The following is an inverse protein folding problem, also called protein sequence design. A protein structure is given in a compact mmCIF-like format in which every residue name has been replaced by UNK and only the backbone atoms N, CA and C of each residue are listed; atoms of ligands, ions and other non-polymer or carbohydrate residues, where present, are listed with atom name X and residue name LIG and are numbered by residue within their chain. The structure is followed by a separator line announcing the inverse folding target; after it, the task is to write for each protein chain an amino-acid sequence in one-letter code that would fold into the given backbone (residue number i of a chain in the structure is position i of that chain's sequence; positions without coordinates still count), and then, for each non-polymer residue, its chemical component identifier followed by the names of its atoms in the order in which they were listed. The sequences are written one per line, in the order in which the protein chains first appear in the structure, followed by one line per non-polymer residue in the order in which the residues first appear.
data_IF_668219624658
#
_entry.id   IF_668219624658
#
_cell.length_a   1.000
_cell.length_b   1.000
_cell.length_c   1.000
_cell.angle_alpha   90.00
_cell.angle_beta   90.00
_cell.angle_gamma   90.00
#
_symmetry.space_group_name_H-M   'P 1'
#
loop_
_entity.id
_entity.type
_entity.pdbx_description
1 polymer ?
#
# COMPACT_ATOMS: atom_id res chain seq x y z
N UNK A 1 26.39 -9.65 12.35
CA UNK A 1 27.11 -10.89 12.49
C UNK A 1 28.24 -11.08 13.82
N UNK A 2 28.67 -10.03 14.33
CA UNK A 2 29.38 -9.95 15.42
C UNK A 2 28.35 -10.46 16.79
N UNK A 3 27.30 -10.38 16.73
CA UNK A 3 26.42 -10.95 17.77
C UNK A 3 25.95 -12.00 17.98
N UNK A 4 26.36 -12.89 17.18
CA UNK A 4 25.63 -14.05 17.22
C UNK A 4 24.04 -14.57 16.07
N UNK A 5 24.08 -13.59 15.44
CA UNK A 5 22.78 -13.53 15.09
C UNK A 5 23.00 -13.94 13.67
N UNK A 6 22.13 -15.26 12.84
CA UNK A 6 22.24 -15.73 11.75
C UNK A 6 21.34 -15.47 10.97
N UNK A 7 19.95 -14.86 10.57
CA UNK A 7 19.14 -14.81 10.44
C UNK A 7 18.30 -13.01 10.18
N UNK A 8 19.27 -12.10 9.51
CA UNK A 8 18.90 -10.87 9.20
C UNK A 8 18.11 -10.52 8.10
N UNK A 9 17.58 -9.68 8.56
CA UNK A 9 16.68 -8.83 7.52
C UNK A 9 17.51 -7.87 6.98
N UNK A 10 17.59 -7.37 6.06
CA UNK A 10 18.21 -6.20 5.40
C UNK A 10 16.98 -5.69 4.46
N UNK A 11 16.57 -4.58 5.30
CA UNK A 11 15.61 -3.19 4.66
C UNK A 11 16.25 -2.36 3.76
N UNK A 12 15.84 -2.38 2.53
CA UNK A 12 16.62 -1.75 1.34
C UNK A 12 15.79 -1.22 0.16
N UNK A 13 15.19 -0.18 -0.08
CA UNK A 13 14.26 -0.11 -1.22
C UNK A 13 14.22 -0.27 -2.58
N UNK A 14 13.38 -0.50 -2.71
CA UNK A 14 13.52 -0.83 -4.32
C UNK A 14 14.69 0.18 -5.34
N UNK A 15 15.21 -0.76 -6.32
CA UNK A 15 16.41 0.39 -7.19
C UNK A 15 17.30 1.14 -5.84
N UNK A 16 17.55 0.53 -4.78
CA UNK A 16 19.09 0.49 -4.19
C UNK A 16 20.41 0.38 -4.08
N UNK A 17 20.26 -0.91 -5.21
CA UNK A 17 21.39 -1.77 -5.27
C UNK A 17 21.48 -3.12 -4.69
N UNK A 18 19.88 -3.56 -4.27
CA UNK A 18 19.96 -4.86 -3.67
C UNK A 18 21.03 -6.06 -3.87
N UNK A 19 20.70 -5.97 -4.90
CA UNK A 19 21.40 -7.19 -5.58
C UNK A 19 22.91 -6.90 -6.14
N UNK A 20 23.24 -5.64 -5.77
CA UNK A 20 24.76 -5.11 -5.93
C UNK A 20 25.59 -5.78 -4.88
N UNK A 21 24.79 -5.53 -3.61
CA UNK A 21 25.38 -5.61 -2.12
C UNK A 21 25.01 -7.20 -1.86
N UNK A 22 24.22 -7.76 -2.52
CA UNK A 22 24.37 -9.08 -2.17
C UNK A 22 25.57 -9.79 -3.24
N UNK A 23 25.63 -9.31 -4.31
CA UNK A 23 26.45 -9.76 -5.10
C UNK A 23 28.47 -9.52 -4.59
N UNK A 24 28.28 -8.35 -3.25
CA UNK A 24 29.76 -8.32 -2.91
C UNK A 24 29.77 -9.22 -1.79
N UNK A 25 28.47 -9.27 -0.91
CA UNK A 25 28.34 -10.64 -0.19
C UNK A 25 28.64 -11.71 -0.74
N UNK A 26 28.27 -12.26 -1.69
CA UNK A 26 28.75 -13.70 -2.28
C UNK A 26 29.88 -13.39 -2.39
N UNK A 27 30.46 -13.04 -3.33
CA UNK A 27 32.64 -12.41 -3.40
C UNK A 27 32.69 -12.86 -2.32
N UNK A 28 32.54 -12.00 -1.29
CA UNK A 28 33.10 -12.20 0.06
C UNK A 28 33.22 -13.17 0.62
N UNK A 29 32.31 -13.93 0.41
CA UNK A 29 31.67 -15.43 1.22
C UNK A 29 32.64 -16.36 0.33
N UNK A 30 32.56 -16.57 -1.41
CA UNK A 30 33.35 -17.47 -2.27
C UNK A 30 34.71 -17.37 -2.48
N UNK A 31 35.49 -15.77 -1.88
CA UNK A 31 36.57 -16.31 -1.85
C UNK A 31 37.76 -16.78 -0.30
N UNK A 32 36.37 -17.29 0.19
CA UNK A 32 36.69 -18.01 1.79
C UNK A 32 36.33 -19.66 1.38
N UNK A 33 36.10 -19.75 0.16
CA UNK A 33 35.41 -21.39 -0.18
C UNK A 33 34.40 -21.33 0.14
N UNK A 34 33.14 -20.51 0.78
CA UNK A 34 32.39 -20.82 1.05
C UNK A 34 30.73 -20.92 0.38
N UNK A 35 29.89 -21.41 0.43
CA UNK A 35 29.12 -21.96 -0.55
C UNK A 35 27.54 -21.50 -0.28
N UNK A 36 27.46 -20.39 -0.73
CA UNK A 36 25.93 -19.31 -1.17
C UNK A 36 24.86 -20.20 -1.94
N UNK A 37 23.52 -19.90 -1.42
CA UNK A 37 22.25 -20.28 -2.37
C UNK A 37 21.72 -18.70 -2.40
N UNK A 38 21.25 -18.87 -3.25
CA UNK A 38 20.58 -17.47 -3.99
C UNK A 38 19.48 -18.23 -4.47
N UNK A 39 17.87 -17.55 -3.99
CA UNK A 39 16.76 -18.12 -4.07
C UNK A 39 15.64 -16.86 -4.79
N UNK A 40 14.97 -16.88 -5.02
CA UNK A 40 13.81 -15.93 -5.54
C UNK A 40 12.49 -16.86 -5.84
N UNK A 41 11.00 -16.28 -5.98
CA UNK A 41 10.08 -16.87 -6.91
C UNK A 41 10.07 -16.78 -8.18
N UNK A 42 10.78 -15.91 -8.77
CA UNK A 42 10.98 -15.81 -10.62
C UNK A 42 12.13 -15.95 -11.13
N UNK A 43 11.81 -16.43 -12.21
CA UNK A 43 13.10 -16.84 -13.53
C UNK A 43 13.88 -15.91 -13.52
N UNK A 44 13.19 -14.40 -13.67
CA UNK A 44 13.83 -13.44 -14.71
C UNK A 44 14.64 -12.81 -13.37
N UNK A 45 14.29 -12.52 -12.05
CA UNK A 45 14.96 -12.22 -10.63
C UNK A 45 16.88 -12.99 -10.77
N UNK A 46 16.17 -14.66 -10.71
CA UNK A 46 17.42 -15.09 -11.08
C UNK A 46 18.36 -15.08 -12.10
N UNK A 47 17.63 -14.58 -13.82
CA UNK A 47 18.73 -14.21 -14.74
C UNK A 47 19.69 -12.88 -13.89
N UNK A 48 19.03 -11.72 -13.89
CA UNK A 48 19.61 -10.92 -13.23
C UNK A 48 20.42 -10.75 -12.11
N UNK A 49 20.16 -11.68 -11.58
CA UNK A 49 21.08 -11.97 -9.88
C UNK A 49 22.11 -12.70 -11.03
N UNK A 50 22.22 -13.78 -11.69
CA UNK A 50 22.98 -14.40 -12.11
C UNK A 50 24.22 -13.40 -13.08
N UNK A 51 23.65 -12.89 -13.55
CA UNK A 51 24.69 -11.37 -14.61
C UNK A 51 25.29 -10.57 -13.44
N UNK A 52 24.41 -10.42 -12.48
CA UNK A 52 25.35 -9.39 -11.54
C UNK A 52 26.60 -9.73 -10.72
N UNK A 53 26.03 -11.34 -10.26
CA UNK A 53 27.38 -11.65 -9.82
C UNK A 53 27.98 -12.47 -10.76
N UNK A 54 27.93 -12.64 -12.13
CA UNK A 54 28.90 -12.78 -12.78
C UNK A 54 30.06 -10.87 -13.16
N UNK A 55 29.16 -10.07 -13.36
CA UNK A 55 29.82 -8.81 -13.10
C UNK A 55 30.66 -8.69 -11.97
N UNK A 56 30.30 -9.04 -11.33
CA UNK A 56 30.83 -8.71 -9.31
C UNK A 56 31.64 -9.67 -9.42
N UNK A 57 32.58 -10.39 -10.19
CA UNK A 57 33.53 -11.59 -9.62
C UNK A 57 33.08 -12.61 -8.82
N UNK A 58 31.97 -12.87 -8.80
CA UNK A 58 31.34 -13.96 -7.72
C UNK A 58 31.62 -15.29 -8.37
N UNK A 59 32.75 -16.37 -7.60
CA UNK A 59 33.14 -17.68 -7.89
C UNK A 59 31.69 -18.42 -7.79
N UNK A 60 31.09 -18.53 -9.00
CA UNK A 60 30.17 -19.32 -9.37
C UNK A 60 30.02 -20.47 -9.02
N UNK A 61 31.49 -21.27 -9.07
CA UNK A 61 31.77 -22.58 -8.78
C UNK A 61 30.81 -22.97 -7.02
N UNK A 62 31.26 -21.82 -6.37
CA UNK A 62 30.84 -21.92 -5.26
C UNK A 62 29.15 -21.58 -4.99
N UNK A 63 28.13 -21.11 -5.98
CA UNK A 63 26.76 -20.35 -5.92
C UNK A 63 26.08 -21.41 -6.80
N UNK A 64 24.77 -21.17 -5.76
CA UNK A 64 23.87 -22.26 -6.41
C UNK A 64 22.14 -21.05 -6.41
N UNK A 65 21.96 -20.97 -8.04
CA UNK A 65 20.62 -19.94 -7.95
C UNK A 65 19.58 -20.72 -8.79
N UNK A 66 18.56 -20.59 -7.72
CA UNK A 66 16.90 -21.06 -8.26
C UNK A 66 15.88 -20.63 -8.09
N UNK A 67 14.44 -20.89 -8.58
CA UNK A 67 13.54 -20.67 -8.12
C UNK A 67 13.03 -21.74 -6.97
N UNK A 68 12.13 -20.76 -5.83
CA UNK A 68 12.09 -21.48 -4.96
C UNK A 68 11.56 -22.92 -5.21
N UNK A 69 10.49 -23.32 -5.81
CA UNK A 69 9.68 -24.61 -6.38
C UNK A 69 11.12 -25.50 -6.92
N UNK A 70 12.28 -24.64 -7.93
CA UNK A 70 13.47 -25.98 -8.30
C UNK A 70 14.64 -26.40 -7.19
N UNK A 71 14.41 -25.05 -6.03
CA UNK A 71 15.51 -25.69 -4.95
C UNK A 71 14.43 -26.75 -4.24
N UNK A 72 13.04 -26.75 -3.65
CA UNK A 72 12.43 -27.29 -3.36
C UNK A 72 12.78 -28.82 -3.71
N UNK A 73 12.38 -28.85 -5.28
CA UNK A 73 12.29 -30.49 -5.70
C UNK A 73 13.89 -31.08 -5.57
N UNK A 74 14.84 -30.50 -5.32
CA UNK A 74 16.44 -30.61 -5.23
C UNK A 74 17.13 -31.07 -3.90
N UNK A 75 16.28 -30.40 -2.85
CA UNK A 75 16.40 -30.01 -1.51
C UNK A 75 17.72 -30.82 -1.01
N UNK A 76 17.17 -32.06 -0.87
CA UNK A 76 17.82 -33.31 -0.43
C UNK A 76 19.60 -33.97 -1.61
N UNK A 77 19.23 -33.02 -2.25
CA UNK A 77 20.33 -33.43 -3.20
C UNK A 77 21.95 -31.80 -3.28
N UNK A 78 21.03 -31.16 -2.86
CA UNK A 78 21.59 -29.89 -2.92
C UNK A 78 22.92 -30.49 -1.45
N UNK A 79 24.44 -29.61 -1.43
CA UNK A 79 25.71 -29.79 -0.78
C UNK A 79 24.98 -28.99 1.03
N UNK A 80 25.66 -29.20 1.85
CA UNK A 80 25.63 -27.55 2.77
C UNK A 80 25.66 -26.56 2.31
N UNK A 81 25.40 -25.53 2.33
CA UNK A 81 25.31 -23.98 2.39
C UNK A 81 25.89 -23.44 3.47
N UNK A 82 26.50 -22.33 3.52
CA UNK A 82 26.83 -21.64 4.37
C UNK A 82 26.63 -20.03 4.65
N UNK A 83 26.07 -19.83 3.46
CA UNK A 83 25.14 -18.81 3.06
C UNK A 83 23.58 -18.56 2.28
N UNK A 84 23.06 -18.11 2.95
CA UNK A 84 21.54 -17.89 2.14
C UNK A 84 21.31 -16.70 1.68
N UNK A 85 20.75 -15.94 0.28
CA UNK A 85 20.36 -14.72 0.20
C UNK A 85 19.22 -15.35 -0.30
N UNK A 86 17.94 -14.25 0.11
CA UNK A 86 16.59 -13.78 -0.31
C UNK A 86 16.08 -12.71 -0.56
N UNK A 87 16.14 -12.64 -1.95
CA UNK A 87 15.52 -11.17 -2.37
C UNK A 87 13.90 -11.38 -2.10
N UNK A 88 13.15 -10.27 -2.00
CA UNK A 88 11.69 -9.69 -2.00
C UNK A 88 11.22 -10.84 -0.52
N UNK A 89 11.94 -10.94 0.09
CA UNK A 89 11.66 -11.45 1.64
C UNK A 89 10.71 -11.54 2.33
N UNK A 90 9.80 -10.08 1.70
CA UNK A 90 8.50 -10.24 2.15
C UNK A 90 7.49 -11.78 1.71
N UNK A 91 7.83 -12.46 1.55
CA UNK A 91 7.23 -13.96 0.86
C UNK A 91 7.76 -14.96 1.42
N UNK A 92 9.02 -14.42 2.46
CA UNK A 92 9.46 -16.13 3.15
C UNK A 92 9.13 -16.69 4.22
N UNK A 93 7.65 -16.13 4.99
CA UNK A 93 6.60 -17.16 5.78
C UNK A 93 5.96 -18.08 4.63
N UNK A 94 6.00 -18.41 3.39
CA UNK A 94 5.77 -19.25 2.63
C UNK A 94 6.09 -20.54 2.85
N UNK A 95 5.15 -21.33 3.13
CA UNK A 95 5.76 -23.42 3.60
C UNK A 95 6.56 -23.14 2.39
N UNK A 96 7.17 -23.12 1.37
CA UNK A 96 8.60 -23.87 0.11
C UNK A 96 9.50 -22.70 1.10
N UNK A 97 9.70 -21.67 1.19
CA UNK A 97 10.52 -20.96 1.88
C UNK A 97 11.01 -21.21 3.28
N UNK A 98 9.64 -21.66 3.97
CA UNK A 98 10.06 -22.31 5.23
C UNK A 98 10.95 -23.28 4.98
N UNK A 99 10.42 -24.49 3.95
CA UNK A 99 11.26 -25.86 3.60
C UNK A 99 12.71 -25.59 3.48
N UNK A 100 12.88 -24.62 2.45
CA UNK A 100 14.57 -24.58 2.34
C UNK A 100 15.37 -24.23 3.73
N UNK A 101 14.82 -22.87 4.24
CA UNK A 101 15.68 -22.15 5.72
C UNK A 101 15.42 -23.41 6.55
N UNK A 102 14.54 -23.83 7.00
CA UNK A 102 14.85 -25.13 8.16
C UNK A 102 15.63 -26.20 7.58
N UNK A 103 15.76 -26.24 6.20
CA UNK A 103 17.05 -27.33 5.93
C UNK A 103 18.37 -27.33 5.82
N UNK A 104 18.33 -25.64 5.97
CA UNK A 104 19.72 -24.85 6.22
C UNK A 104 20.28 -24.11 7.70
N UNK A 105 19.83 -25.13 8.73
CA UNK A 105 19.58 -24.41 9.76
C UNK A 105 21.41 -23.74 10.08
N UNK A 106 22.14 -24.24 9.67
CA UNK A 106 23.59 -23.75 10.23
C UNK A 106 23.92 -22.77 9.78
N UNK A 107 23.48 -22.38 8.03
CA UNK A 107 23.41 -21.00 7.08
C UNK A 107 23.58 -20.08 7.74
N UNK A 108 24.24 -18.73 7.29
CA UNK A 108 23.81 -17.41 7.70
C UNK A 108 22.92 -16.87 7.03
N UNK A 109 21.62 -16.27 7.31
CA UNK A 109 20.56 -16.41 6.16
C UNK A 109 20.42 -14.55 6.25
N UNK A 110 20.40 -14.39 4.64
CA UNK A 110 20.02 -12.91 4.64
C UNK A 110 18.88 -12.59 3.67
N UNK A 111 17.94 -11.49 4.53
CA UNK A 111 16.96 -11.61 3.93
C UNK A 111 16.50 -10.01 3.34
N UNK A 112 16.20 -9.90 2.07
CA UNK A 112 16.49 -8.42 1.67
C UNK A 112 14.97 -7.89 1.13
N UNK A 113 14.38 -6.98 1.72
CA UNK A 113 12.90 -6.74 0.99
C UNK A 113 13.13 -4.71 1.24
N UNK A 114 12.68 -4.69 0.21
CA UNK A 114 11.78 -2.90 0.17
C UNK A 114 11.53 -2.55 1.74
N UNK A 115 10.47 -3.45 2.23
CA UNK A 115 9.55 -3.28 3.45
C UNK A 115 9.37 -4.52 4.24
N UNK A 116 9.84 -4.34 5.48
CA UNK A 116 9.75 -5.34 6.22
C UNK A 116 8.72 -5.73 6.82
N UNK A 117 7.93 -5.26 6.64
CA UNK A 117 6.08 -5.77 6.85
C UNK A 117 5.43 -6.33 5.51
N UNK A 118 4.82 -7.35 6.06
CA UNK A 118 4.07 -8.56 5.66
C UNK A 118 2.47 -7.42 5.25
N UNK A 119 1.51 -7.90 4.22
CA UNK A 119 0.69 -7.82 3.52
C UNK A 119 -0.57 -7.55 4.59
N UNK A 120 -0.87 -8.29 5.68
CA UNK A 120 -1.35 -8.55 6.79
C UNK A 120 -1.04 -7.15 8.13
N UNK A 121 0.20 -6.51 7.68
CA UNK A 121 0.56 -5.80 8.02
C UNK A 121 1.56 -6.12 9.65
N UNK A 122 1.84 -7.68 9.81
CA UNK A 122 2.56 -8.07 10.53
C UNK A 122 4.18 -8.11 10.32
N UNK A 123 4.85 -8.15 11.58
CA UNK A 123 6.56 -7.89 11.02
C UNK A 123 6.87 -8.90 10.83
N UNK A 124 8.60 -9.28 11.20
CA UNK A 124 9.21 -10.38 10.95
C UNK A 124 9.96 -11.01 12.06
N UNK A 125 9.68 -10.45 13.39
CA UNK A 125 10.11 -10.75 14.56
C UNK A 125 10.27 -12.49 14.97
N UNK A 126 9.62 -12.96 14.47
CA UNK A 126 9.01 -14.66 14.27
C UNK A 126 10.49 -15.15 13.36
N UNK A 127 10.92 -14.43 12.60
CA UNK A 127 11.83 -15.23 11.15
C UNK A 127 12.71 -14.44 10.84
N UNK A 128 13.57 -13.46 11.48
CA UNK A 128 14.78 -12.58 11.66
C UNK A 128 14.90 -12.27 13.30
N UNK A 129 16.39 -12.59 13.39
CA UNK A 129 17.07 -12.46 14.91
C UNK A 129 17.26 -10.84 15.06
N UNK A 130 17.79 -9.75 13.64
CA UNK A 130 18.29 -8.71 13.61
C UNK A 130 17.81 -7.71 12.22
N UNK A 131 17.32 -6.55 12.49
CA UNK A 131 17.47 -5.69 10.91
C UNK A 131 18.74 -4.50 10.81
N UNK A 132 18.72 -4.88 10.02
CA UNK A 132 19.47 -3.90 8.99
C UNK A 132 18.79 -2.85 8.42
N UNK A 133 18.87 -1.33 8.31
CA UNK A 133 17.83 -0.53 7.57
C UNK A 133 19.27 0.03 7.05
N UNK A 134 18.94 -0.33 5.73
CA UNK A 134 19.35 0.75 4.52
C UNK A 134 19.20 2.08 4.37
N UNK A 135 19.40 2.63 3.28
CA UNK A 135 19.40 4.46 3.26
C UNK A 135 17.96 4.58 2.37
N UNK A 136 17.93 5.66 3.02
CA UNK A 136 16.08 6.29 2.72
C UNK A 136 16.08 6.47 1.17
N UNK A 137 15.18 6.46 1.10
CA UNK A 137 14.71 6.81 -0.23
C UNK A 137 14.92 8.27 -0.66
N UNK A 138 14.71 8.57 0.30
CA UNK A 138 15.32 10.70 0.39
C UNK A 138 16.96 10.41 -0.11
N UNK A 139 17.77 9.69 0.87
CA UNK A 139 18.70 9.93 0.64
C UNK A 139 18.81 9.63 -0.85
N UNK A 140 18.77 8.42 -1.46
CA UNK A 140 19.33 7.91 -2.78
C UNK A 140 18.89 9.05 -3.63
N UNK A 141 17.61 10.17 -3.16
CA UNK A 141 17.78 10.97 -4.29
C UNK A 141 18.86 12.24 -4.05
N UNK A 142 19.04 12.65 -3.03
CA UNK A 142 20.26 14.06 -2.71
C UNK A 142 21.49 12.96 -3.35
N UNK A 143 21.63 11.85 -3.69
CA UNK A 143 22.90 11.35 -3.92
C UNK A 143 22.74 11.23 -5.62
N UNK A 144 21.72 10.80 -6.28
CA UNK A 144 21.58 10.89 -7.64
C UNK A 144 21.55 9.38 -8.34
N UNK A 145 21.39 8.17 -7.10
CA UNK A 145 20.85 7.23 -7.39
C UNK A 145 19.77 6.99 -7.57
N UNK A 146 18.41 7.72 -7.65
CA UNK A 146 17.39 7.67 -8.13
C UNK A 146 16.72 9.14 -8.60
N UNK A 147 15.87 8.99 -9.46
CA UNK A 147 15.61 10.74 -9.70
C UNK A 147 14.73 10.89 -8.71
N UNK A 148 14.39 12.52 -8.91
CA UNK A 148 13.79 13.19 -8.38
C UNK A 148 12.49 13.16 -9.14
N UNK A 149 11.43 13.30 -8.16
CA UNK A 149 9.77 13.17 -8.67
C UNK A 149 8.86 14.28 -7.86
N UNK A 150 8.17 15.03 -9.66
CA UNK A 150 7.02 15.74 -8.98
C UNK A 150 5.65 14.67 -8.49
N UNK A 151 4.51 14.62 -7.32
CA UNK A 151 3.59 13.76 -7.38
C UNK A 151 2.42 14.92 -7.30
N UNK A 152 1.26 14.07 -7.98
CA UNK A 152 0.21 14.83 -8.83
C UNK A 152 -1.34 14.05 -7.64
N UNK A 153 -2.39 14.13 -7.16
CA UNK A 153 -3.03 13.68 -6.90
C UNK A 153 -4.14 14.20 -6.94
N UNK A 154 -4.95 13.06 -7.06
CA UNK A 154 -6.58 13.34 -7.29
C UNK A 154 -7.72 12.28 -6.24
N UNK A 155 -8.29 12.34 -5.42
CA UNK A 155 -8.59 11.24 -5.01
C UNK A 155 -10.39 11.16 -5.48
N UNK A 156 -10.17 10.03 -6.29
CA UNK A 156 -11.68 10.00 -7.01
C UNK A 156 -12.45 8.82 -6.39
N UNK A 157 -11.54 8.01 -5.28
CA UNK A 157 -12.53 7.08 -4.16
C UNK A 157 -13.21 7.19 -3.33
N UNK A 158 -14.96 6.32 -3.39
CA UNK A 158 -15.04 6.52 -2.28
C UNK A 158 -13.98 5.59 -1.23
N UNK A 159 -13.84 6.09 -0.52
CA UNK A 159 -12.87 5.35 0.44
C UNK A 159 -13.46 4.51 1.67
N UNK A 160 -15.15 4.46 1.84
CA UNK A 160 -15.50 4.38 2.52
C UNK A 160 -16.43 2.52 2.18
N UNK A 161 -16.22 2.30 0.28
CA UNK A 161 -16.87 1.24 0.07
C UNK A 161 -15.61 0.59 -0.06
N UNK A 162 -13.85 0.52 0.38
CA UNK A 162 -13.32 -0.43 -0.32
C UNK A 162 -13.07 -1.19 0.77
N UNK A 163 -13.31 -2.52 0.60
CA UNK A 163 -13.24 -3.90 1.55
C UNK A 163 -11.97 -4.75 1.26
N UNK A 164 -11.14 -5.13 2.33
CA UNK A 164 -9.77 -5.65 2.55
C UNK A 164 -9.93 -6.99 2.41
N UNK A 165 -9.05 -7.88 1.80
CA UNK A 165 -9.31 -9.77 1.68
C UNK A 165 -7.89 -9.93 1.98
N UNK A 166 -7.35 -10.72 2.96
CA UNK A 166 -6.03 -11.35 3.37
C UNK A 166 -4.95 -10.16 2.65
N UNK A 167 -5.26 -9.05 3.36
CA UNK A 167 -4.78 -7.62 3.76
C UNK A 167 -4.18 -6.90 2.49
N UNK A 168 -4.76 -6.98 1.22
CA UNK A 168 -5.17 -6.40 0.16
C UNK A 168 -6.95 -5.81 -0.26
N UNK A 169 -7.09 -4.94 -0.74
CA UNK A 169 -8.60 -4.41 -1.50
C UNK A 169 -8.90 -5.67 -2.69
N UNK A 170 -10.04 -5.62 -2.14
CA UNK A 170 -10.71 -6.63 -3.34
C UNK A 170 -11.13 -5.76 -4.59
N UNK A 171 -11.09 -6.36 -5.88
CA UNK A 171 -11.30 -6.06 -6.90
C UNK A 171 -12.97 -5.36 -7.17
N UNK A 172 -13.85 -6.35 -6.18
CA UNK A 172 -15.33 -5.82 -6.48
C UNK A 172 -15.68 -4.59 -5.54
N UNK A 173 -14.34 -4.63 -4.51
CA UNK A 173 -15.15 -3.02 -3.77
C UNK A 173 -14.12 -2.05 -4.30
N UNK A 174 -13.03 -1.82 -5.51
CA UNK A 174 -12.47 -1.25 -5.89
C UNK A 174 -13.27 -0.89 -7.18
N UNK A 175 -13.88 -1.91 -7.68
CA UNK A 175 -15.06 -1.57 -8.94
C UNK A 175 -16.31 -0.40 -8.25
N UNK A 176 -16.65 -1.22 -7.12
CA UNK A 176 -17.78 -0.13 -6.13
C UNK A 176 -17.13 0.98 -6.24
N UNK A 177 -16.47 1.15 -5.21
CA UNK A 177 -15.40 2.46 -4.90
C UNK A 177 -15.55 3.48 -5.64
N UNK A 178 -14.74 2.55 -7.33
CA UNK A 178 -14.58 3.76 -8.39
C UNK A 178 -16.63 4.20 -8.78
N UNK A 179 -16.58 5.62 -8.73
CA UNK A 179 -17.80 6.02 -9.74
C UNK A 179 -17.32 5.94 -11.42
N UNK A 180 -18.00 5.07 -11.99
CA UNK A 180 -17.10 4.68 -13.51
C UNK A 180 -18.07 5.61 -14.80
N UNK A 181 -19.27 6.47 -14.08
CA UNK A 181 -19.67 7.29 -14.91
C UNK A 181 -18.65 9.00 -15.41
N UNK A 182 -18.19 9.18 -14.09
CA UNK A 182 -17.70 10.72 -13.91
C UNK A 182 -16.10 10.56 -14.29
N UNK A 183 -15.41 9.35 -14.09
CA UNK A 183 -14.16 9.76 -13.94
C UNK A 183 -13.24 9.20 -15.32
N UNK A 184 -13.62 8.76 -16.11
CA UNK A 184 -12.44 8.35 -16.96
C UNK A 184 -11.98 8.83 -18.12
N UNK A 185 -12.32 10.02 -17.61
CA UNK A 185 -11.88 11.40 -19.01
C UNK A 185 -10.70 11.68 -18.19
N UNK A 186 -10.43 12.07 -17.09
CA UNK A 186 -9.46 12.85 -16.26
C UNK A 186 -7.93 12.40 -16.44
N UNK A 187 -7.92 10.80 -16.13
CA UNK A 187 -6.65 10.27 -16.15
C UNK A 187 -6.03 10.74 -17.62
N UNK A 188 -6.32 10.79 -18.76
CA UNK A 188 -5.67 10.82 -20.06
C UNK A 188 -5.33 12.70 -20.20
N UNK A 189 -6.39 13.00 -19.58
CA UNK A 189 -6.33 14.89 -19.69
C UNK A 189 -4.96 15.45 -18.61
N UNK A 190 -4.77 14.14 -16.98
CA UNK A 190 -3.92 14.37 -16.90
C UNK A 190 -2.33 14.27 -17.24
N UNK A 191 -2.73 13.08 -18.03
CA UNK A 191 -1.69 12.85 -18.51
C UNK A 191 -0.91 13.77 -19.68
N UNK A 192 -2.00 13.86 -20.56
CA UNK A 192 -1.59 15.21 -21.76
C UNK A 192 -1.16 16.11 -21.23
N UNK A 193 -1.82 16.69 -20.32
CA UNK A 193 -1.38 17.95 -19.48
C UNK A 193 0.04 18.04 -18.22
N UNK A 194 0.49 16.89 -18.00
CA UNK A 194 1.30 16.96 -16.73
C UNK A 194 2.94 15.86 -17.89
N UNK A 195 2.80 15.25 -18.71
CA UNK A 195 3.43 13.96 -19.10
C UNK A 195 3.40 13.79 -20.80
N UNK A 196 2.57 14.46 -21.60
CA UNK A 196 2.20 14.13 -22.85
C UNK A 196 3.70 13.86 -23.63
N UNK A 197 3.77 12.38 -24.24
CA UNK A 197 4.92 12.06 -24.78
C UNK A 197 5.71 11.49 -24.23
N UNK A 198 5.42 11.30 -23.51
CA UNK A 198 6.80 10.59 -22.05
C UNK A 198 6.49 9.27 -21.71
N UNK A 199 6.92 8.45 -21.79
CA UNK A 199 6.71 6.85 -21.25
C UNK A 199 5.96 6.53 -19.82
N UNK A 200 4.82 5.82 -20.13
CA UNK A 200 4.26 5.82 -18.58
C UNK A 200 4.03 4.39 -18.65
N UNK A 201 3.97 3.79 -17.25
CA UNK A 201 3.54 2.87 -16.75
C UNK A 201 2.22 3.22 -15.94
N UNK A 202 1.02 2.76 -16.35
CA UNK A 202 -0.02 2.48 -15.47
C UNK A 202 -0.50 1.37 -14.78
N UNK A 203 -0.74 1.82 -13.44
CA UNK A 203 -0.95 0.25 -12.49
C UNK A 203 -3.06 0.51 -12.52
N UNK A 204 -3.17 -0.87 -13.05
CA UNK A 204 -4.71 -1.06 -12.33
C UNK A 204 -4.87 -2.52 -11.22
N UNK A 205 -6.26 -2.38 -11.73
CA UNK A 205 -6.88 -3.86 -10.14
C UNK A 205 -7.15 -4.83 -10.93
N UNK A 206 -8.04 -4.73 -12.49
CA UNK A 206 -8.43 -5.79 -13.24
C UNK A 206 -7.72 -5.55 -14.61
N UNK A 207 -8.21 -6.75 -15.62
CA UNK A 207 -7.59 -6.82 -16.66
C UNK A 207 -8.56 -6.40 -17.73
N UNK A 208 -9.92 -6.56 -17.11
CA UNK A 208 -11.09 -5.66 -17.92
C UNK A 208 -10.59 -4.03 -17.74
N UNK A 209 -10.35 -3.71 -16.83
CA UNK A 209 -10.36 -2.36 -16.58
C UNK A 209 -8.74 -1.89 -17.15
N UNK A 210 -7.64 -2.53 -17.37
CA UNK A 210 -6.63 -2.88 -18.16
C UNK A 210 -7.28 -2.59 -19.89
N UNK A 211 -7.48 -3.47 -20.23
CA UNK A 211 -7.99 -3.39 -21.48
C UNK A 211 -8.82 -2.36 -21.89
N UNK A 212 -9.77 -1.84 -20.98
CA UNK A 212 -10.91 -0.43 -21.27
C UNK A 212 -9.50 1.21 -21.09
N UNK A 213 -8.49 1.02 -19.68
CA UNK A 213 -7.66 2.09 -19.99
C UNK A 213 -6.37 2.05 -21.23
N UNK A 214 -6.34 0.97 -21.86
CA UNK A 214 -5.91 1.01 -23.31
C UNK A 214 -6.25 1.26 -24.34
N UNK A 215 -7.35 0.67 -24.33
CA UNK A 215 -8.05 1.32 -25.42
C UNK A 215 -8.82 2.83 -25.64
N UNK A 216 -8.41 3.25 -24.65
CA UNK A 216 -8.50 5.00 -24.37
C UNK A 216 -7.73 5.70 -24.56
N UNK A 217 -6.55 5.22 -24.24
CA UNK A 217 -5.36 5.75 -24.79
C UNK A 217 -4.78 5.22 -26.10
N UNK A 218 -5.21 4.73 -27.14
CA UNK A 218 -4.75 4.21 -28.20
C UNK A 218 -5.98 5.12 -28.66
N UNK A 219 -7.34 5.43 -28.44
CA UNK A 219 -8.44 6.42 -29.12
C UNK A 219 -7.66 7.63 -29.37
N UNK A 220 -6.94 7.81 -28.32
CA UNK A 220 -6.16 9.57 -28.30
C UNK A 220 -4.56 9.10 -28.71
N UNK A 221 -4.52 8.35 -29.73
CA UNK A 221 -3.41 8.35 -30.53
C UNK A 221 -2.03 7.96 -29.85
N UNK A 222 -2.22 7.35 -28.56
CA UNK A 222 -1.33 6.58 -27.98
C UNK A 222 -0.54 4.92 -28.10
N UNK A 223 0.21 5.18 -28.54
CA UNK A 223 0.67 3.30 -28.53
C UNK A 223 0.65 2.80 -27.01
N UNK A 224 -0.21 1.63 -26.97
CA UNK A 224 -1.03 1.34 -25.62
C UNK A 224 -1.02 -0.14 -25.91
N UNK A 225 -0.36 -1.07 -24.96
CA UNK A 225 -0.36 -2.62 -24.14
C UNK A 225 -0.82 -2.58 -22.99
N UNK A 226 -1.27 -3.88 -23.03
CA UNK A 226 -2.05 -4.23 -21.59
C UNK A 226 -0.73 -6.03 -21.28
N UNK A 227 -0.30 -5.51 -20.19
CA UNK A 227 0.62 -7.08 -19.43
C UNK A 227 -0.13 -7.13 -18.44
N UNK A 228 -0.95 -8.49 -18.53
CA UNK A 228 -1.53 -9.40 -17.38
C UNK A 228 -1.20 -10.73 -16.80
N UNK A 229 -1.40 -11.41 -16.10
CA UNK A 229 -1.01 -12.81 -15.65
C UNK A 229 -1.91 -14.00 -16.98
N UNK A 230 -2.49 -12.82 -17.79
CA UNK A 230 -3.13 -13.40 -18.95
C UNK A 230 -2.38 -13.57 -20.57
N UNK A 231 -1.40 -12.77 -20.25
CA UNK A 231 -0.27 -12.70 -21.44
C UNK A 231 0.84 -13.33 -21.79
N UNK A 232 0.51 -13.68 -22.81
CA UNK A 232 1.59 -15.31 -23.24
C UNK A 232 3.15 -14.79 -22.81
N UNK A 233 4.25 -15.42 -22.38
CA UNK A 233 5.23 -15.44 -22.23
C UNK A 233 5.84 -14.34 -23.79
N UNK A 234 5.85 -14.95 -24.80
CA UNK A 234 6.43 -14.08 -26.24
C UNK A 234 5.79 -12.52 -26.79
N UNK A 235 4.20 -12.68 -26.12
CA UNK A 235 3.82 -11.62 -26.30
C UNK A 235 4.15 -10.57 -25.16
N UNK A 236 4.31 -10.83 -23.88
CA UNK A 236 5.07 -9.94 -23.21
C UNK A 236 6.47 -9.41 -23.42
N UNK A 237 6.82 -10.47 -24.02
CA UNK A 237 8.71 -10.28 -24.22
C UNK A 237 8.57 -9.14 -25.66
N UNK A 238 7.62 -9.18 -26.66
CA UNK A 238 7.17 -8.52 -27.53
C UNK A 238 6.86 -7.09 -27.22
N UNK A 239 5.62 -6.99 -26.28
CA UNK A 239 5.82 -5.58 -25.62
C UNK A 239 6.73 -5.18 -24.40
N UNK A 240 7.16 -5.87 -24.06
CA UNK A 240 8.51 -5.55 -23.05
C UNK A 240 9.37 -5.23 -24.08
N UNK A 241 9.72 -5.27 -25.23
CA UNK A 241 11.00 -4.66 -26.51
C UNK A 241 10.43 -3.61 -27.10
N UNK A 242 8.97 -3.60 -27.81
CA UNK A 242 8.54 -2.51 -28.35
C UNK A 242 8.57 -1.16 -27.16
N UNK A 243 8.18 -1.62 -25.85
CA UNK A 243 8.48 -0.24 -24.68
C UNK A 243 9.85 0.07 -24.65
N UNK A 244 10.86 -0.93 -24.43
CA UNK A 244 12.27 -0.43 -24.27
C UNK A 244 12.69 0.34 -25.39
N UNK A 245 12.17 0.23 -27.06
CA UNK A 245 12.59 1.27 -27.92
C UNK A 245 12.13 2.10 -28.26
N UNK A 246 10.93 2.06 -27.44
CA UNK A 246 9.66 3.72 -27.38
C UNK A 246 8.79 3.64 -28.25
N UNK A 247 8.67 2.43 -29.16
CA UNK A 247 7.78 2.25 -29.51
C UNK A 247 6.14 1.77 -29.00
N UNK A 248 6.17 1.78 -28.02
CA UNK A 248 5.26 2.10 -27.03
C UNK A 248 4.91 2.68 -25.65
N UNK A 249 4.19 3.42 -25.54
CA UNK A 249 4.38 5.29 -25.03
C UNK A 249 3.34 4.43 -23.40
N UNK A 250 2.19 4.12 -23.81
CA UNK A 250 2.04 3.61 -22.59
C UNK A 250 1.66 1.87 -22.37
N UNK A 251 2.44 1.23 -21.04
CA UNK A 251 2.38 0.07 -20.47
C UNK A 251 1.22 0.01 -19.23
N UNK A 252 -0.47 -0.66 -20.05
CA UNK A 252 -1.11 -0.60 -18.85
C UNK A 252 -0.74 -2.16 -18.13
N UNK A 253 -0.24 -2.09 -16.70
CA UNK A 253 -0.24 -3.01 -16.34
C UNK A 253 -1.23 -4.17 -14.87
N UNK A 254 -1.42 -4.84 -14.86
CA UNK A 254 -2.34 -6.04 -14.02
C UNK A 254 -1.16 -6.79 -13.45
N UNK A 255 -1.09 -6.67 -12.14
CA UNK A 255 -0.29 -7.61 -10.84
C UNK A 255 1.34 -7.58 -11.59
N UNK A 256 2.03 -7.49 -12.14
CA UNK A 256 3.22 -8.24 -13.50
C UNK A 256 4.05 -7.58 -12.91
N UNK A 257 4.66 -5.58 -12.86
CA UNK A 257 5.32 -5.28 -12.74
C UNK A 257 5.96 -4.92 -11.87
N UNK A 258 5.71 -5.67 -10.66
CA UNK A 258 5.74 -5.24 -8.89
C UNK A 258 7.41 -5.39 -9.01
N UNK A 259 7.77 -6.22 -9.43
CA UNK A 259 8.88 -7.29 -9.04
C UNK A 259 9.68 -7.65 -10.32
N UNK A 260 11.28 -7.71 -10.34
CA UNK A 260 12.27 -8.57 -10.98
C UNK A 260 12.22 -8.08 -12.83
N UNK A 261 11.74 -7.15 -13.34
CA UNK A 261 11.62 -6.15 -14.47
C UNK A 261 11.86 -4.48 -14.24
N UNK A 262 13.45 -4.84 -15.45
CA UNK A 262 14.17 -3.65 -15.77
C UNK A 262 13.36 -2.95 -16.69
N UNK A 263 12.92 -1.98 -16.55
CA UNK A 263 12.46 -0.78 -17.47
C UNK A 263 12.81 0.42 -17.52
N UNK A 264 14.05 0.75 -18.06
CA UNK A 264 14.80 2.00 -17.72
C UNK A 264 14.25 3.08 -17.87
N UNK A 265 13.25 3.53 -19.36
CA UNK A 265 13.05 4.33 -19.61
C UNK A 265 11.30 5.05 -19.49
N UNK A 266 10.90 4.47 -18.28
CA UNK A 266 9.59 5.02 -17.46
C UNK A 266 9.89 6.17 -16.87
N UNK A 267 9.07 6.98 -17.51
CA UNK A 267 9.17 8.44 -17.08
C UNK A 267 8.01 8.51 -16.18
N UNK A 268 6.85 8.48 -16.32
CA UNK A 268 5.51 8.39 -15.71
C UNK A 268 5.05 7.17 -15.58
N UNK A 269 4.88 7.21 -13.75
CA UNK A 269 3.69 6.24 -13.16
C UNK A 269 2.24 7.05 -13.05
N UNK A 270 1.29 6.31 -13.58
CA UNK A 270 -0.01 6.62 -13.41
C UNK A 270 -0.40 5.43 -12.33
N UNK A 271 -1.10 5.85 -11.05
CA UNK A 271 -1.49 4.92 -10.44
C UNK A 271 -3.60 4.77 -10.21
N UNK A 272 -4.07 4.01 -11.23
CA UNK A 272 -5.45 3.61 -11.43
C UNK A 272 -5.54 2.49 -10.49
N UNK A 273 -4.93 1.83 -9.40
CA UNK A 273 -5.34 0.74 -8.25
C UNK A 273 -4.96 1.46 -6.71
N UNK A 274 -5.64 1.53 -5.99
CA UNK A 274 -5.77 1.73 -4.67
C UNK A 274 -4.76 0.47 -4.28
N UNK A 275 -3.81 0.39 -3.28
CA UNK A 275 -3.47 -0.56 -2.59
C UNK A 275 -3.42 -0.20 -1.38
N UNK A 276 -3.27 -1.49 -0.22
CA UNK A 276 -3.66 -1.77 1.12
C UNK A 276 -2.49 -1.89 1.18
N UNK A 277 -1.27 -2.30 0.70
CA UNK A 277 0.45 -2.59 0.72
C UNK A 277 1.37 -1.64 0.73
N UNK A 278 1.93 -0.70 1.48
CA UNK A 278 3.13 0.23 1.58
C UNK A 278 3.72 -0.43 0.42
N UNK A 279 4.23 -2.01 0.36
CA UNK A 279 5.63 -2.26 -0.01
C UNK A 279 4.99 -2.34 -1.91
N UNK A 280 3.83 -2.53 -2.51
CA UNK A 280 3.08 -2.63 -3.52
C UNK A 280 3.08 -1.49 -4.44
N UNK A 281 2.47 -0.19 -3.56
CA UNK A 281 2.69 1.37 -3.87
C UNK A 281 4.36 2.11 -4.19
N UNK A 282 5.21 1.46 -2.93
CA UNK A 282 6.31 2.41 -3.36
C UNK A 282 7.25 0.93 -4.76
N UNK A 283 6.38 0.09 -4.67
CA UNK A 283 7.17 -0.84 -5.88
C UNK A 283 6.42 0.05 -7.27
N UNK A 284 5.45 0.56 -7.31
CA UNK A 284 4.34 1.60 -8.16
C UNK A 284 5.51 2.87 -8.79
N UNK A 285 5.80 3.27 -7.80
CA UNK A 285 6.44 4.87 -7.53
C UNK A 285 7.88 4.34 -7.95
N UNK A 286 8.52 3.79 -7.85
CA UNK A 286 9.88 3.56 -7.73
C UNK A 286 10.38 3.09 -9.66
N UNK A 287 9.48 2.37 -10.24
CA UNK A 287 9.33 2.07 -11.23
C UNK A 287 9.59 3.13 -12.25
N UNK A 288 9.17 4.45 -12.04
CA UNK A 288 9.50 5.93 -12.74
C UNK A 288 11.05 6.97 -12.60
N UNK A 289 11.53 5.85 -11.09
CA UNK A 289 12.39 6.69 -10.46
C UNK A 289 14.19 6.35 -10.68
N UNK A 290 13.83 5.72 -12.36
CA UNK A 290 15.23 5.43 -13.06
C UNK A 290 16.12 6.26 -12.83
N UNK A 291 17.46 6.86 -12.75
CA UNK A 291 18.35 8.00 -12.32
C UNK A 291 19.07 8.35 -14.17
N UNK A 292 18.23 9.12 -14.41
CA UNK A 292 18.48 10.27 -15.99
C UNK A 292 19.26 11.40 -15.51
N UNK A 293 20.13 12.01 -16.11
CA UNK A 293 20.58 13.27 -16.39
C UNK A 293 19.19 13.85 -16.60
N UNK A 294 19.23 15.32 -15.78
CA UNK A 294 17.78 16.29 -15.84
C UNK A 294 16.17 15.63 -15.91
N UNK A 295 16.42 14.13 -15.64
CA UNK A 295 15.12 13.52 -15.77
C UNK A 295 14.72 13.93 -13.56
N UNK A 296 13.70 14.04 -14.40
CA UNK A 296 12.07 14.37 -12.69
C UNK A 296 11.15 13.79 -13.07
N UNK A 297 10.62 12.36 -12.72
CA UNK A 297 9.84 11.84 -12.74
C UNK A 297 8.74 12.17 -12.28
N UNK A 298 7.27 11.66 -12.99
CA UNK A 298 5.82 11.88 -12.68
C UNK A 298 4.96 11.17 -11.93
N UNK A 299 4.73 11.24 -11.32
CA UNK A 299 3.79 10.13 -10.42
C UNK A 299 2.48 11.03 -10.52
N UNK A 300 1.57 10.21 -10.78
CA UNK A 300 0.10 10.62 -11.06
C UNK A 300 -0.57 9.59 -10.68
N UNK A 301 -1.62 10.05 -8.94
CA UNK A 301 -2.25 8.69 -8.14
C UNK A 301 -3.52 9.47 -8.39
N UNK A 302 -4.18 8.90 -9.32
CA UNK A 302 -5.98 9.05 -9.25
C UNK A 302 -6.32 8.54 -8.01
N UNK A 303 -5.88 7.46 -7.01
CA UNK A 303 -6.78 6.94 -6.13
C UNK A 303 -6.53 7.09 -4.51
N UNK A 304 -5.83 8.18 -4.51
CA UNK A 304 -5.11 8.61 -3.29
C UNK A 304 -4.34 7.97 -2.30
N UNK A 305 -3.29 7.06 -2.71
CA UNK A 305 -2.28 5.89 -2.12
C UNK A 305 -2.01 6.81 -1.04
N UNK A 306 -1.09 7.59 -1.53
CA UNK A 306 -0.63 8.96 -0.51
C UNK A 306 -0.99 9.31 0.46
N UNK A 307 -2.41 9.31 0.57
CA UNK A 307 -3.30 9.43 1.98
C UNK A 307 -2.67 8.49 2.91
N UNK A 308 -2.77 7.17 2.33
CA UNK A 308 -2.61 6.44 3.27
C UNK A 308 -1.41 5.99 3.87
N UNK A 309 -0.23 5.73 2.98
CA UNK A 309 1.50 5.60 2.45
C UNK A 309 2.40 6.76 3.27
N UNK A 310 1.84 8.27 2.59
CA UNK A 310 2.37 9.13 2.28
C UNK A 310 3.37 9.24 1.42
N UNK A 311 4.48 10.18 0.87
CA UNK A 311 5.09 10.33 -0.18
C UNK A 311 6.23 9.27 -0.19
N UNK A 312 6.53 8.12 -1.88
CA UNK A 312 6.87 7.90 -1.65
C UNK A 312 8.53 7.36 -1.06
N UNK A 313 8.77 9.23 -0.89
CA UNK A 313 10.31 9.57 0.29
C UNK A 313 9.95 10.08 1.16
N UNK A 314 9.22 9.64 2.08
CA UNK A 314 8.93 9.96 3.51
C UNK A 314 9.85 9.03 3.86
N UNK A 315 10.42 9.38 5.02
CA UNK A 315 11.69 9.08 6.38
C UNK A 315 10.04 8.19 7.05
N UNK A 316 11.15 6.72 7.19
CA UNK A 316 9.91 5.88 8.17
C UNK A 316 11.22 5.26 8.55
N UNK A 317 10.70 4.75 10.11
CA UNK A 317 11.69 3.92 11.55
C UNK A 317 10.87 2.75 11.10
N UNK A 318 11.62 1.56 10.50
CA UNK A 318 11.93 0.30 9.92
C UNK A 318 12.09 -0.60 11.50
N UNK A 319 10.90 -1.53 11.71
CA UNK A 319 11.35 -2.57 13.20
C UNK A 319 10.69 -3.88 12.28
N UNK A 320 11.18 -4.57 12.89
CA UNK A 320 10.93 -6.04 12.65
C UNK A 320 9.32 -6.31 13.16
N UNK A 321 8.72 -5.53 13.66
CA UNK A 321 7.51 -5.79 14.42
C UNK A 321 6.13 -5.18 13.58
N UNK A 322 6.69 -4.74 12.72
CA UNK A 322 5.35 -4.55 11.63
C UNK A 322 5.36 -3.15 11.59
N UNK A 323 3.87 -3.07 10.78
CA UNK A 323 2.91 -2.02 10.48
C UNK A 323 2.72 -1.05 11.88
N UNK A 324 2.21 -1.50 12.98
CA UNK A 324 1.85 -0.57 13.79
C UNK A 324 2.79 -0.30 14.69
N UNK A 325 3.78 -0.34 14.42
CA UNK A 325 5.10 0.16 15.59
C UNK A 325 6.09 0.72 14.47
N UNK A 326 6.04 0.88 12.99
CA UNK A 326 6.89 1.62 11.86
C UNK A 326 5.81 2.95 12.21
N UNK A 327 6.61 4.08 12.50
CA UNK A 327 6.16 5.23 12.26
C UNK A 327 6.97 5.91 10.89
N UNK A 328 5.66 7.19 10.83
CA UNK A 328 6.83 7.86 9.96
C UNK A 328 7.20 8.75 11.19
N UNK A 329 8.93 9.08 10.74
CA UNK A 329 9.46 10.03 11.58
C UNK A 329 9.39 11.29 10.92
N UNK A 330 8.64 11.69 10.02
CA UNK A 330 8.03 13.02 9.43
C UNK A 330 6.76 12.97 9.82
N UNK A 331 6.58 14.50 11.18
CA UNK A 331 5.13 15.07 11.12
C UNK A 331 4.59 15.96 9.99
N UNK A 332 5.67 15.85 8.80
CA UNK A 332 5.42 16.28 7.83
C UNK A 332 3.92 16.34 6.71
N UNK A 333 3.41 16.44 6.95
CA UNK A 333 1.58 16.67 6.32
C UNK A 333 1.93 17.00 4.76
N UNK A 334 1.52 16.51 4.04
CA UNK A 334 0.99 16.57 2.75
C UNK A 334 -0.25 17.29 2.12
N UNK A 335 -0.13 18.46 1.47
CA UNK A 335 -1.60 19.39 1.14
C UNK A 335 -1.09 19.04 -0.60
N UNK A 336 -2.10 19.13 -1.22
CA UNK A 336 -2.65 18.95 -2.91
C UNK A 336 -3.19 20.05 -2.84
N UNK A 337 -2.52 20.80 -3.82
CA UNK A 337 -2.96 22.13 -5.31
C UNK A 337 -4.42 21.96 -5.49
N UNK A 338 -5.91 22.38 -5.05
CA UNK A 338 -6.77 22.25 -6.08
C UNK A 338 -6.64 22.54 -7.56
N UNK A 339 -5.65 23.31 -8.00
CA UNK A 339 -5.80 24.06 -8.88
C UNK A 339 -5.00 23.19 -9.96
N UNK A 340 -3.71 22.79 -9.87
CA UNK A 340 -2.73 22.20 -10.64
C UNK A 340 -2.76 20.78 -9.61
N UNK A 341 -3.25 20.20 -9.27
CA UNK A 341 -3.09 19.01 -8.06
C UNK A 341 -1.99 18.81 -8.04
N UNK A 342 -0.65 19.05 -7.95
CA UNK A 342 0.72 18.92 -7.06
C UNK A 342 0.33 19.14 -5.66
N UNK A 343 1.18 17.68 -5.38
CA UNK A 343 0.97 17.21 -4.06
C UNK A 343 1.97 16.80 -3.92
N UNK A 344 2.35 17.64 -2.50
CA UNK A 344 3.85 18.37 -2.02
C UNK A 344 3.68 18.29 -0.37
N UNK A 345 5.03 18.63 0.41
CA UNK A 345 5.00 18.48 2.32
C UNK A 345 4.28 20.23 1.91
N UNK A 346 3.39 19.89 3.62
CA UNK A 346 2.98 21.58 3.76
C UNK A 346 4.04 22.72 3.97
N UNK A 347 5.38 22.03 4.82
CA UNK A 347 6.19 23.04 4.88
C UNK A 347 6.90 23.61 3.23
N UNK A 348 7.05 23.41 2.25
CA UNK A 348 7.13 23.96 1.07
C UNK A 348 6.19 25.09 0.32
N UNK A 349 5.34 25.32 1.62
CA UNK A 349 4.05 26.31 0.92
C UNK A 349 5.30 27.54 0.88
N UNK A 350 5.12 28.74 0.37
CA UNK A 350 5.51 29.81 0.17
C UNK A 350 4.48 30.80 0.47
N UNK A 351 4.14 31.37 1.47
CA UNK A 351 3.45 32.58 1.94
C UNK A 351 1.87 32.12 1.82
N UNK A 352 1.67 30.41 2.47
CA UNK A 352 0.38 29.46 1.74
C UNK A 352 -0.07 29.50 0.07
N UNK A 353 0.70 29.61 -0.21
CA UNK A 353 0.60 29.28 -1.98
C UNK A 353 1.32 28.26 -2.49
N UNK A 354 0.80 27.62 -3.32
CA UNK A 354 1.47 26.22 -4.06
C UNK A 354 2.83 26.56 -4.55
N UNK A 355 4.19 25.79 -4.64
CA UNK A 355 5.36 26.07 -5.30
C UNK A 355 5.58 26.33 -6.71
N UNK A 356 4.40 25.06 -7.05
CA UNK A 356 4.22 24.54 -9.02
C UNK A 356 3.42 25.74 -9.50
N UNK A 357 2.42 26.28 -8.26
CA UNK A 357 1.44 27.36 -9.50
C UNK A 357 1.43 28.30 -9.07
N UNK A 358 1.36 28.93 -7.86
CA UNK A 358 1.62 29.64 -7.06
C UNK A 358 0.15 30.30 -6.63
N UNK A 359 -0.97 28.78 -6.65
CA UNK A 359 -2.30 29.15 -6.44
C UNK A 359 -2.49 29.34 -4.78
N UNK A 360 -3.33 30.05 -3.95
CA UNK A 360 -3.92 29.83 -2.94
C UNK A 360 -4.44 28.99 -2.37
N UNK A 361 -3.14 27.98 -1.52
CA UNK A 361 -3.89 26.70 -0.95
C UNK A 361 -4.22 26.77 0.41
N UNK A 362 -3.76 27.70 1.14
CA UNK A 362 -4.34 27.85 2.49
C UNK A 362 -4.85 28.98 2.47
N UNK A 363 -6.30 29.16 2.32
CA UNK A 363 -7.00 30.46 2.05
C UNK A 363 -7.07 30.79 3.63
N UNK A 364 -6.22 32.02 3.74
CA UNK A 364 -6.51 32.56 5.25
C UNK A 364 -8.20 32.94 5.30
N UNK A 365 -8.70 32.18 5.91
CA UNK A 365 -10.65 32.45 6.00
C UNK A 365 -10.12 34.57 6.93
N UNK A 366 -10.61 34.86 6.11
CA UNK A 366 -11.53 36.49 6.72
C UNK A 366 -12.38 36.33 7.64
N UNK A 367 -12.41 37.43 8.85
CA UNK A 367 -13.41 37.86 9.63
C UNK A 367 -15.22 37.25 9.43
N UNK A 368 -15.12 37.74 8.10
CA UNK A 368 -16.34 37.09 7.72
C UNK A 368 -16.63 35.65 7.15
N UNK A 369 -15.67 35.06 6.46
CA UNK A 369 -15.76 33.85 6.83
C UNK A 369 -15.90 32.92 8.04
N UNK A 370 -15.47 33.66 8.79
CA UNK A 370 -15.23 32.85 10.11
C UNK A 370 -16.62 33.36 11.11
N UNK A 371 -17.10 34.26 10.52
CA UNK A 371 -19.01 35.16 11.12
C UNK A 371 -19.38 34.26 9.90
N UNK A 372 -19.67 33.82 8.75
CA UNK A 372 -20.29 33.00 8.36
C UNK A 372 -20.62 31.47 8.76
N UNK A 373 -19.46 30.94 9.14
CA UNK A 373 -19.42 29.55 9.96
C UNK A 373 -20.22 29.69 11.40
N UNK A 374 -19.82 31.24 11.90
CA UNK A 374 -20.63 30.98 13.17
C UNK A 374 -22.18 30.81 13.05
N UNK A 375 -22.36 31.85 11.95
CA UNK A 375 -23.85 31.94 11.61
C UNK A 375 -24.61 30.81 11.03
N UNK A 376 -24.18 29.70 10.68
CA UNK A 376 -24.47 27.91 10.43
C UNK A 376 -24.35 27.19 10.81
N UNK A 377 -23.82 27.19 12.21
CA UNK A 377 -23.47 26.32 13.49
C UNK A 377 -24.84 27.20 14.04
N UNK A 378 -26.04 26.56 13.74
CA UNK A 378 -27.07 26.60 14.64
C UNK A 378 -26.52 26.05 16.23
N UNK A 379 -26.43 26.59 16.65
CA UNK A 379 -26.14 26.87 18.17
C UNK A 379 -27.30 25.56 18.86
N UNK A 380 -27.66 24.64 18.85
CA UNK A 380 -28.41 23.51 19.43
C UNK A 380 -28.48 23.81 20.84
N UNK A 381 -29.33 24.52 21.24
CA UNK A 381 -29.65 24.96 22.89
C UNK A 381 -29.22 23.58 23.63
N UNK A 382 -28.23 23.40 24.37
CA UNK A 382 -27.74 22.21 25.09
C UNK A 382 -28.74 22.35 26.10
N UNK A 383 -29.70 21.39 25.87
CA UNK A 383 -30.84 21.28 27.39
C UNK A 383 -30.28 20.84 28.16
N UNK A 384 -29.56 21.04 29.29
CA UNK A 384 -29.15 20.19 30.61
C UNK A 384 -29.73 19.92 30.63
N UNK A 385 -29.85 18.32 30.67
CA UNK A 385 -30.62 17.16 30.95
C UNK A 385 -31.27 16.42 30.16
N UNK A 386 -30.91 16.48 28.61
CA UNK A 386 -30.94 15.96 27.34
C UNK A 386 -29.63 15.02 27.04
N UNK A 387 -30.05 14.03 26.46
CA UNK A 387 -28.67 12.81 25.86
C UNK A 387 -29.40 12.61 24.59
N UNK A 388 -28.77 12.04 23.56
CA UNK A 388 -28.74 11.30 22.56
C UNK A 388 -28.18 10.09 22.68
N UNK A 389 -29.62 8.97 21.90
CA UNK A 389 -29.18 7.75 22.09
C UNK A 389 -29.61 7.13 20.67
N UNK A 390 -28.94 6.55 20.47
CA UNK A 390 -29.23 5.38 18.82
C UNK A 390 -30.31 4.48 18.68
N UNK A 391 -31.38 4.29 18.60
CA UNK A 391 -32.42 3.22 18.11
C UNK A 391 -32.81 3.41 16.91
N UNK A 392 -32.63 1.56 16.47
CA UNK A 392 -32.84 1.33 14.81
C UNK A 392 -31.76 2.27 14.43
N UNK A 393 -31.08 2.71 14.27
CA UNK A 393 -30.36 3.57 13.03
C UNK A 393 -30.82 4.87 13.16
N UNK A 394 -31.62 5.65 14.25
CA UNK A 394 -32.43 6.75 14.20
C UNK A 394 -31.33 7.51 15.53
N UNK A 395 -31.06 8.73 15.55
CA UNK A 395 -30.95 9.37 16.28
C UNK A 395 -31.81 10.30 17.49
N UNK A 396 -31.97 9.97 18.29
CA UNK A 396 -33.24 10.58 19.34
C UNK A 396 -32.53 10.81 20.90
N UNK A 397 -33.25 12.25 20.98
CA UNK A 397 -33.07 12.68 22.15
C UNK A 397 -33.98 12.37 23.18
N UNK A 398 -33.40 12.13 24.30
CA UNK A 398 -34.06 11.80 25.54
C UNK A 398 -33.31 12.38 26.87
N UNK A 399 -34.06 12.23 27.99
CA UNK A 399 -33.61 12.76 29.45
C UNK A 399 -32.63 11.73 29.32
N UNK A 400 -31.48 12.56 30.44
CA UNK A 400 -30.33 11.75 30.92
C UNK A 400 -30.53 10.51 31.41
N UNK A 401 -31.98 10.83 32.40
CA UNK A 401 -32.23 9.75 33.45
C UNK A 401 -32.74 8.42 32.42
N UNK A 402 -33.61 8.71 31.64
CA UNK A 402 -33.83 8.08 30.70
C UNK A 402 -32.94 7.10 29.73
N UNK A 403 -31.67 7.65 29.41
CA UNK A 403 -30.89 7.49 28.15
C UNK A 403 -30.04 6.23 29.21
N UNK A 404 -29.85 6.63 30.79
CA UNK A 404 -29.13 5.42 31.60
C UNK A 404 -30.05 4.40 31.36
N UNK A 405 -31.24 4.15 31.19
CA UNK A 405 -32.13 3.60 31.65
C UNK A 405 -32.63 2.32 29.95
N UNK A 406 -32.18 3.34 29.12
CA UNK A 406 -32.14 2.43 27.31
C UNK A 406 -30.36 1.76 27.12
N UNK A 407 -29.82 2.83 27.90
CA UNK A 407 -28.25 2.31 27.84
C UNK A 407 -27.86 0.66 28.92
N UNK A 408 -28.66 0.54 29.83
CA UNK A 408 -28.49 -0.70 30.51
C UNK A 408 -29.48 -1.73 30.05
N UNK A 409 -30.44 -1.61 28.86
CA UNK A 409 -31.67 -2.46 28.66
C UNK A 409 -30.80 -3.10 27.25
N UNK A 410 -29.84 -1.98 26.23
CA UNK A 410 -29.59 -2.61 25.53
C UNK A 410 -28.26 -3.43 25.66
N UNK A 411 -28.09 -4.02 27.48
CA UNK A 411 -27.07 -4.93 27.32
C UNK A 411 -27.77 -6.24 27.71
N UNK A 412 -28.87 -6.43 27.46
CA UNK A 412 -30.24 -7.31 28.16
C UNK A 412 -30.12 -8.30 26.53
N UNK A 413 -29.84 -7.67 25.52
CA UNK A 413 -30.36 -8.22 24.38
C UNK A 413 -31.69 -8.69 23.98
N UNK A 414 -31.86 -9.93 23.28
CA UNK A 414 -33.57 -10.15 23.71
C UNK A 414 -33.29 -10.56 24.75
N UNK A 415 -33.41 -10.63 25.86
CA UNK A 415 -33.79 -11.15 27.28
C UNK A 415 -34.36 -10.45 27.55
N UNK A 416 -35.87 -10.11 27.40
CA UNK A 416 -36.98 -9.08 28.10
C UNK A 416 -36.92 -9.47 29.92
N UNK A 417 -36.56 -10.74 29.97
CA UNK A 417 -36.55 -11.75 31.81
C UNK A 417 -35.49 -10.98 32.38
N UNK A 418 -34.77 -9.96 32.19
CA UNK A 418 -33.50 -9.07 32.83
C UNK A 418 -34.68 -7.88 33.39
N UNK A 419 -35.43 -7.15 32.57
CA UNK A 419 -35.94 -5.81 32.74
C UNK A 419 -36.77 -6.30 34.83
N UNK A 420 -36.05 -5.25 35.49
CA UNK A 420 -36.53 -5.32 36.69
C UNK A 420 -37.95 -4.39 37.24
N UNK A 421 -38.06 -3.21 36.06
CA UNK A 421 -39.14 -2.49 36.32
C UNK A 421 -39.68 -1.86 34.80
N UNK A 422 -40.54 -1.22 35.18
CA UNK A 422 -41.43 -0.94 34.04
C UNK A 422 -40.93 -0.06 33.08
N UNK A 423 -39.51 1.11 33.31
CA UNK A 423 -38.82 2.02 32.75
C UNK A 423 -38.40 1.06 32.08
N UNK A 424 -37.33 0.10 32.74
CA UNK A 424 -36.91 -0.68 31.22
C UNK A 424 -37.61 -1.61 30.36
N UNK A 425 -38.96 -2.20 30.76
CA UNK A 425 -39.54 -2.45 29.78
C UNK A 425 -40.01 -1.80 28.78
N UNK A 426 -40.69 -1.33 29.44
CA UNK A 426 -40.90 0.36 28.07
C UNK A 426 -39.22 0.49 27.23
N UNK A 427 -38.61 0.42 28.33
CA UNK A 427 -37.11 0.82 26.90
C UNK A 427 -36.89 -0.45 26.41
N UNK A 428 -37.16 -1.45 26.42
CA UNK A 428 -36.67 -2.95 25.69
C UNK A 428 -37.84 -2.97 24.68
N UNK A 429 -39.16 -2.85 24.65
CA UNK A 429 -40.27 -2.35 24.21
C UNK A 429 -39.98 -1.55 22.68
N UNK A 430 -39.23 -0.53 23.18
CA UNK A 430 -38.69 0.38 22.06
C UNK A 430 -38.14 -0.19 21.08
N UNK A 431 -37.10 -0.15 22.11
CA UNK A 431 -35.16 -0.90 21.58
C UNK A 431 -35.34 -1.93 20.31
N UNK A 432 -36.75 -2.67 20.38
CA UNK A 432 -36.91 -4.13 19.59
C UNK A 432 -37.83 -3.81 18.46
N UNK A 433 -38.66 -2.64 18.88
CA UNK A 433 -39.87 -2.27 17.07
C UNK A 433 -40.99 -2.83 17.97
N UNK A 434 -40.94 -3.46 19.40
CA UNK A 434 -42.17 -4.26 19.86
C UNK A 434 -43.72 -3.15 19.68
N UNK A 435 -44.88 -3.77 19.49
CA UNK A 435 -46.31 -2.91 19.49
C UNK A 435 -46.28 -3.01 20.92
N UNK A 436 -47.20 -1.80 21.61
CA UNK A 436 -47.61 -0.99 22.32
C UNK A 436 -47.99 -2.69 23.84
N UNK A 437 -49.04 -2.94 22.57
CA UNK A 437 -49.84 -4.21 23.42
C UNK A 437 -48.79 -5.46 24.00
N UNK A 438 -47.73 -5.63 23.49
CA UNK A 438 -46.65 -6.95 24.30
C UNK A 438 -46.48 -6.12 25.24
N UNK A 439 -45.93 -5.27 25.86
CA UNK A 439 -45.25 -4.33 27.01
C UNK A 439 -46.70 -4.85 28.16
N UNK A 440 -47.84 -5.09 27.78
CA UNK A 440 -48.95 -5.75 28.77
C UNK A 440 -49.00 -6.96 29.04
N UNK A 441 -48.55 -7.58 27.95
CA UNK A 441 -48.82 -9.34 28.35
C UNK A 441 -47.18 -9.75 29.25
N UNK A 442 -45.92 -8.86 29.03
CA UNK A 442 -45.12 -8.94 29.46
C UNK A 442 -44.80 -8.37 30.87
N UNK A 443 -45.50 -7.15 31.45
CA UNK A 443 -45.65 -6.98 32.50
C UNK A 443 -46.45 -7.70 33.44
N UNK A 444 -47.30 -8.22 32.95
CA UNK A 444 -48.19 -9.54 33.74
C UNK A 444 -47.15 -10.55 33.64
N UNK A 445 -46.75 -11.16 32.83
CA UNK A 445 -45.62 -12.47 32.81
C UNK A 445 -44.38 -12.07 34.02
N UNK A 446 -43.98 -10.69 34.02
CA UNK A 446 -42.69 -10.22 34.67
C UNK A 446 -43.63 -10.01 36.18
N UNK A 447 -44.62 -10.34 36.89
CA UNK A 447 -45.08 -9.43 37.91
C UNK A 447 -44.87 -7.77 38.28
N UNK A 448 -44.29 -7.15 37.17
CA UNK A 448 -44.85 -5.87 37.41
C UNK A 448 -45.28 -4.70 37.25
N UNK A 449 -46.32 -5.31 38.37
CA UNK A 449 -47.17 -4.10 39.08
C UNK A 449 -47.16 -3.20 39.60
N UNK A 450 -46.89 -2.46 39.81
CA UNK A 450 -46.57 -1.15 40.43
C UNK A 450 -46.49 0.20 39.57
#
# INVERSE_FOLDING_TARGET
MKAGNRKIMVQSPPRSGKTVVMSFIAKNATDKNKKVLFFSHRKEINEQVHETFTRGEVNLDNVIIGTVGSIVRRLNKLPEVDVILVDEAHHIKAKQYQTILNHFTNATQLFFTGTPIRLDGSGFHDLADDLVVGKSIRWLQEHGNISEFDYYSVNLLDMAKLKKRSGEFTNHSVDEALDFKTEYGDYIDHYERLAKGKQAIVYTHSVEYAEMVSKRFSEHGYQSGVVSGKTSQSERENLMQAFREGKLTIMVNVNLFTEGIDLPNVDVCIMLRPTASLSLYLQFAMRALNPRDGKRAILIDHVGNHIRHGLPNDDRDWTLDGAKKTKKTSERSTVTCEECFATFWRDQLEDGCCPYCNAEVIKKKTIEDIEREKSDVQLEKINQGMEFITIQGERIEVKKEEAIVYRRVMTYGKRYTRCKNLSELKAFRILNGYKPGWMWHKQKELNLWR
#
